data_IF_353458702645
#
_entry.id   IF_353458702645
#
_cell.length_a   1.000
_cell.length_b   1.000
_cell.length_c   1.000
_cell.angle_alpha   90.00
_cell.angle_beta   90.00
_cell.angle_gamma   90.00
#
_symmetry.space_group_name_H-M   'P 1'
#
loop_
_entity.id
_entity.type
_entity.pdbx_description
1 polymer ?
#
# COMPACT_ATOMS: atom_id res chain seq x y z
N UNK A 1 -41.33 13.43 -15.44
CA UNK A 1 -40.36 12.99 -14.46
C UNK A 1 -38.84 12.93 -14.82
N UNK A 2 -37.66 13.56 -14.29
CA UNK A 2 -36.83 13.82 -14.25
C UNK A 2 -35.14 12.99 -15.24
N UNK A 3 -34.71 13.56 -16.28
CA UNK A 3 -33.35 12.95 -16.80
C UNK A 3 -32.41 13.43 -15.94
N UNK A 4 -31.49 12.28 -15.04
CA UNK A 4 -30.50 12.89 -14.04
C UNK A 4 -29.71 14.13 -14.94
N UNK A 5 -28.96 14.99 -14.84
CA UNK A 5 -28.30 15.70 -15.45
C UNK A 5 -26.45 15.27 -14.69
N UNK A 6 -26.77 14.44 -13.64
CA UNK A 6 -25.01 13.76 -13.55
C UNK A 6 -24.21 12.58 -14.30
N UNK A 7 -24.58 12.30 -15.30
CA UNK A 7 -24.02 11.45 -16.12
C UNK A 7 -23.37 11.96 -17.20
N UNK A 8 -22.15 12.83 -16.90
CA UNK A 8 -21.30 13.32 -17.82
C UNK A 8 -20.76 12.25 -18.96
N UNK A 9 -21.06 13.16 -19.87
CA UNK A 9 -20.45 11.52 -21.15
C UNK A 9 -18.91 11.92 -21.11
N UNK A 10 -18.90 11.04 -20.80
CA UNK A 10 -16.80 10.50 -20.75
C UNK A 10 -16.69 9.08 -21.99
N UNK A 11 -16.77 10.28 -23.16
CA UNK A 11 -16.23 9.46 -24.56
C UNK A 11 -14.83 9.28 -23.98
N UNK A 12 -14.18 7.47 -24.47
CA UNK A 12 -12.34 7.62 -23.81
C UNK A 12 -11.51 8.00 -24.81
N UNK A 13 -10.84 9.31 -24.27
CA UNK A 13 -9.71 10.15 -25.42
C UNK A 13 -8.74 9.23 -25.59
N UNK A 14 -8.27 8.88 -26.59
CA UNK A 14 -6.92 8.15 -27.08
C UNK A 14 -5.61 8.64 -26.71
N UNK A 15 -4.77 8.92 -25.83
CA UNK A 15 -3.35 8.85 -25.72
C UNK A 15 -2.38 8.05 -26.49
N UNK A 16 -2.85 8.69 -27.69
CA UNK A 16 -2.21 8.58 -28.87
C UNK A 16 -0.86 9.90 -28.87
N UNK A 17 0.17 10.03 -28.11
CA UNK A 17 0.98 10.49 -29.12
C UNK A 17 1.86 10.35 -29.71
N UNK A 18 1.91 10.33 -31.23
CA UNK A 18 2.51 9.79 -32.20
C UNK A 18 4.00 11.57 -32.62
N UNK A 19 4.88 11.52 -32.07
CA UNK A 19 5.93 12.38 -32.79
C UNK A 19 7.24 11.44 -32.22
N UNK A 20 7.62 10.14 -33.14
CA UNK A 20 8.23 10.98 -34.44
C UNK A 20 9.51 10.54 -34.14
N UNK A 21 10.10 9.52 -34.51
CA UNK A 21 11.95 9.67 -35.22
C UNK A 21 12.88 10.39 -34.34
N UNK A 22 13.93 9.43 -33.54
CA UNK A 22 14.74 9.26 -34.61
C UNK A 22 15.89 8.37 -33.90
N UNK A 23 16.00 7.26 -34.16
CA UNK A 23 17.82 6.19 -34.06
C UNK A 23 18.63 6.73 -33.37
N UNK A 24 19.24 6.29 -32.07
CA UNK A 24 20.14 5.69 -32.22
C UNK A 24 20.55 4.61 -31.21
N UNK A 25 21.59 3.54 -31.38
CA UNK A 25 21.92 2.48 -30.94
C UNK A 25 22.46 2.94 -29.72
N UNK A 26 22.06 2.18 -28.67
CA UNK A 26 23.32 1.82 -27.77
C UNK A 26 22.78 0.46 -26.83
N UNK A 27 23.39 -0.62 -26.90
CA UNK A 27 23.55 -2.32 -26.19
C UNK A 27 24.16 -1.92 -25.25
N UNK A 28 23.90 -2.57 -24.22
CA UNK A 28 24.12 -2.70 -22.73
C UNK A 28 23.24 -1.87 -21.94
N UNK A 29 22.26 -2.45 -21.91
CA UNK A 29 21.22 -2.03 -20.43
C UNK A 29 21.16 -3.15 -19.57
N UNK A 30 22.35 -3.21 -19.08
CA UNK A 30 22.14 -4.87 -17.80
C UNK A 30 20.76 -5.02 -17.70
N UNK A 31 20.42 -6.49 -17.59
CA UNK A 31 19.30 -7.19 -16.59
C UNK A 31 19.69 -6.76 -15.42
N UNK A 32 19.44 -5.66 -14.91
CA UNK A 32 18.72 -5.67 -13.68
C UNK A 32 17.29 -5.75 -13.32
N UNK A 33 17.03 -7.30 -13.49
CA UNK A 33 16.03 -7.97 -12.95
C UNK A 33 15.61 -7.42 -11.61
N UNK A 34 15.28 -5.96 -11.39
CA UNK A 34 14.64 -5.64 -9.83
C UNK A 34 13.77 -5.46 -10.27
N UNK A 35 12.94 -6.75 -10.15
CA UNK A 35 12.33 -6.98 -8.68
C UNK A 35 11.03 -6.09 -8.58
N UNK A 36 10.38 -5.66 -9.49
CA UNK A 36 9.92 -4.62 -8.63
C UNK A 36 8.89 -5.22 -7.85
N UNK A 37 9.31 -6.15 -6.42
CA UNK A 37 8.77 -5.93 -5.67
C UNK A 37 8.47 -4.66 -5.07
N UNK A 38 7.55 -4.12 -5.43
CA UNK A 38 6.71 -3.31 -4.91
C UNK A 38 7.31 -3.29 -3.34
N UNK A 39 8.18 -2.65 -3.00
CA UNK A 39 8.61 -2.58 -1.38
C UNK A 39 7.18 -2.03 -0.98
N UNK A 40 5.63 -2.57 -0.77
CA UNK A 40 5.28 -2.05 0.03
C UNK A 40 5.45 -1.37 1.20
N UNK A 41 5.52 -0.07 1.32
CA UNK A 41 5.17 0.49 2.77
C UNK A 41 4.26 -0.41 3.72
N UNK A 42 4.92 -0.72 5.19
CA UNK A 42 4.37 -1.60 5.83
C UNK A 42 2.95 -0.18 6.13
N UNK A 43 2.78 0.82 6.06
CA UNK A 43 1.93 0.93 5.92
C UNK A 43 0.43 1.17 4.62
N UNK A 44 0.99 0.81 3.64
CA UNK A 44 0.28 0.92 1.86
C UNK A 44 0.01 -0.82 1.79
N UNK A 45 0.80 -2.14 2.55
CA UNK A 45 0.40 -3.31 3.14
C UNK A 45 -1.09 -3.80 3.96
N UNK A 46 -0.95 -2.48 5.14
CA UNK A 46 -1.99 -1.86 5.72
C UNK A 46 -2.98 -1.83 5.38
N UNK A 47 -3.19 -0.56 4.77
CA UNK A 47 -4.12 -0.18 4.08
C UNK A 47 -5.22 -1.20 3.00
N UNK A 48 -3.89 -2.04 2.25
CA UNK A 48 -4.11 -3.19 1.25
C UNK A 48 -4.99 -4.06 2.65
N UNK A 49 -4.84 -4.47 3.18
CA UNK A 49 -5.40 -5.58 4.05
C UNK A 49 -6.91 -4.94 4.88
N UNK A 50 -6.53 -4.00 5.03
CA UNK A 50 -8.13 -3.06 5.72
C UNK A 50 -9.26 -3.40 4.54
N UNK A 51 -8.58 -2.71 3.42
CA UNK A 51 -9.59 -2.68 2.04
C UNK A 51 -9.42 -4.44 1.46
N UNK A 52 -9.20 -5.49 2.19
CA UNK A 52 -9.55 -6.75 1.34
C UNK A 52 -10.78 -7.15 1.87
N UNK A 53 -11.78 -7.26 0.54
CA UNK A 53 -12.98 -8.09 0.82
C UNK A 53 -13.17 -9.09 0.80
N UNK A 54 -12.63 -9.83 1.38
CA UNK A 54 -12.56 -11.28 1.88
C UNK A 54 -12.50 -11.52 2.90
N UNK A 55 -11.48 -10.33 3.44
CA UNK A 55 -11.47 -10.76 5.25
C UNK A 55 -12.77 -9.68 5.42
N UNK A 56 -13.13 -8.77 5.08
CA UNK A 56 -14.37 -7.72 5.52
C UNK A 56 -15.37 -8.57 5.35
N UNK A 57 -15.90 -9.63 4.20
CA UNK A 57 -17.38 -10.34 4.04
C UNK A 57 -16.97 -11.47 5.24
N UNK A 58 -15.74 -12.02 5.20
CA UNK A 58 -15.75 -13.24 6.55
C UNK A 58 -15.94 -12.69 8.12
N UNK A 59 -15.61 -11.55 8.34
CA UNK A 59 -16.03 -10.71 9.54
C UNK A 59 -17.20 -10.13 9.44
N UNK A 60 -18.20 -9.90 8.61
CA UNK A 60 -19.53 -9.22 8.58
C UNK A 60 -20.14 -10.83 8.75
N UNK A 61 -19.58 -11.90 8.04
CA UNK A 61 -20.57 -13.56 8.38
C UNK A 61 -20.36 -13.91 9.66
N UNK A 62 -19.57 -13.40 10.50
CA UNK A 62 -18.66 -14.08 12.10
C UNK A 62 -20.02 -12.70 13.05
N UNK A 63 -20.07 -11.34 12.39
CA UNK A 63 -21.13 -10.78 13.46
C UNK A 63 -22.38 -10.64 13.13
N UNK A 64 -22.68 -11.39 12.03
CA UNK A 64 -24.30 -11.89 11.60
C UNK A 64 -24.41 -13.61 12.29
N UNK A 65 -23.64 -13.76 13.16
CA UNK A 65 -23.43 -15.44 13.87
C UNK A 65 -22.83 -16.78 13.05
N UNK A 66 -23.02 -16.06 11.58
CA UNK A 66 -22.36 -17.60 10.21
C UNK A 66 -21.38 -18.22 11.57
N UNK A 67 -21.09 -19.11 10.84
CA UNK A 67 -19.78 -20.51 11.58
C UNK A 67 -19.30 -20.51 10.21
N UNK A 68 -17.73 -19.88 10.09
CA UNK A 68 -16.77 -19.92 9.17
C UNK A 68 -16.40 -21.35 9.32
N UNK A 69 -15.72 -21.78 8.02
CA UNK A 69 -14.67 -23.01 8.38
C UNK A 69 -13.72 -22.57 8.88
N UNK A 70 -12.68 -23.58 9.25
CA UNK A 70 -11.71 -23.77 10.43
C UNK A 70 -10.68 -23.22 9.15
N UNK A 71 -10.56 -22.99 7.97
CA UNK A 71 -9.46 -22.82 7.30
C UNK A 71 -10.00 -20.93 6.51
N UNK A 72 -11.23 -20.58 6.84
CA UNK A 72 -11.62 -19.39 6.59
C UNK A 72 -10.92 -18.63 8.24
N UNK A 73 -11.49 -19.42 8.98
CA UNK A 73 -11.29 -19.03 10.71
C UNK A 73 -9.64 -18.69 10.64
N UNK A 74 -9.04 -19.64 10.57
CA UNK A 74 -7.77 -19.69 10.57
C UNK A 74 -6.73 -18.11 9.24
N UNK A 75 -7.28 -18.24 8.53
CA UNK A 75 -7.21 -17.20 7.56
C UNK A 75 -7.28 -15.54 8.02
N UNK A 76 -9.08 -15.60 8.91
CA UNK A 76 -9.18 -14.57 9.65
C UNK A 76 -8.05 -13.83 10.88
N UNK A 77 -7.26 -14.86 11.64
CA UNK A 77 -7.14 -15.31 12.36
C UNK A 77 -5.10 -14.66 11.78
N UNK A 78 -4.96 -15.20 10.89
CA UNK A 78 -3.47 -14.88 10.53
C UNK A 78 -3.41 -13.45 9.98
N UNK A 79 -4.38 -12.68 9.52
CA UNK A 79 -4.66 -11.43 8.91
C UNK A 79 -5.04 -10.75 9.43
N UNK A 80 -5.46 -10.52 11.07
CA UNK A 80 -5.74 -9.46 12.26
C UNK A 80 -4.26 -9.89 12.73
N UNK A 81 -3.21 -10.71 13.10
CA UNK A 81 -2.19 -11.27 13.22
C UNK A 81 -0.89 -10.03 12.49
N UNK A 82 -1.03 -10.50 11.24
CA UNK A 82 -0.19 -9.67 10.49
C UNK A 82 -0.97 -7.78 10.33
N UNK A 83 -2.17 -7.74 10.59
CA UNK A 83 -2.96 -6.35 10.50
C UNK A 83 -2.17 -5.98 11.94
N UNK A 84 -1.89 -6.36 13.19
CA UNK A 84 -1.73 -6.01 14.76
C UNK A 84 -0.15 -5.64 14.25
N UNK A 85 0.83 -6.43 13.85
CA UNK A 85 2.16 -6.60 13.88
C UNK A 85 2.63 -5.01 12.87
N UNK A 86 1.60 -4.66 11.60
CA UNK A 86 1.55 -3.80 10.92
C UNK A 86 1.40 -2.49 11.69
N UNK A 87 0.31 -2.32 12.09
CA UNK A 87 0.23 -1.22 13.29
C UNK A 87 1.04 -0.82 14.46
N UNK A 88 1.86 -2.13 15.06
CA UNK A 88 2.89 -2.19 15.51
C UNK A 88 3.57 -1.02 14.98
N UNK A 89 4.70 -1.72 13.46
CA UNK A 89 5.46 -1.30 13.10
C UNK A 89 5.23 0.40 12.23
N UNK A 90 4.09 0.67 11.99
CA UNK A 90 3.58 1.77 12.22
C UNK A 90 3.05 2.77 13.39
N UNK A 91 3.03 2.46 14.03
CA UNK A 91 2.28 3.14 14.97
C UNK A 91 3.22 2.98 16.75
N UNK A 92 4.16 2.25 16.56
CA UNK A 92 5.14 1.65 17.22
C UNK A 92 6.47 2.65 16.53
N UNK A 93 6.60 3.92 16.99
CA UNK A 93 8.08 4.48 17.04
C UNK A 93 9.30 3.19 17.80
N UNK A 94 10.34 3.72 17.10
CA UNK A 94 11.51 2.57 17.51
C UNK A 94 11.96 2.57 18.90
N UNK A 95 11.58 2.08 19.59
CA UNK A 95 10.97 2.09 21.10
C UNK A 95 10.82 0.29 21.56
N UNK A 96 12.15 -0.72 21.41
CA UNK A 96 12.91 -1.30 21.92
C UNK A 96 14.17 -1.64 21.41
N UNK A 97 15.13 -0.49 22.19
CA UNK A 97 16.71 -0.95 21.92
C UNK A 97 17.32 -0.86 21.24
N UNK A 98 17.80 0.75 21.14
CA UNK A 98 18.92 1.41 20.81
C UNK A 98 19.59 1.14 19.30
N UNK A 99 19.10 2.60 18.76
CA UNK A 99 20.62 3.46 18.77
C UNK A 99 20.86 4.82 19.32
N UNK A 100 21.56 4.85 20.32
CA UNK A 100 21.81 5.75 20.77
C UNK A 100 23.05 6.79 19.96
N UNK A 101 22.58 7.94 19.03
CA UNK A 101 22.77 8.79 18.33
C UNK A 101 21.71 9.60 17.95
N UNK A 102 21.39 10.74 17.91
CA UNK A 102 21.91 11.86 18.12
C UNK A 102 20.64 13.19 18.74
N UNK A 103 20.68 14.01 19.61
CA UNK A 103 20.55 15.32 19.66
C UNK A 103 21.25 16.06 18.65
N UNK A 104 22.44 16.00 18.41
CA UNK A 104 22.60 16.81 17.74
C UNK A 104 22.58 17.19 16.85
N UNK A 105 21.78 16.45 16.02
CA UNK A 105 21.11 16.71 14.58
C UNK A 105 20.00 17.48 14.44
N UNK A 106 19.14 17.43 15.55
CA UNK A 106 17.90 18.79 16.01
C UNK A 106 18.55 20.28 16.32
N UNK A 107 19.76 20.08 17.05
CA UNK A 107 20.25 21.40 17.68
C UNK A 107 21.19 22.01 16.64
N UNK A 108 22.05 21.23 15.94
CA UNK A 108 22.71 21.75 14.61
C UNK A 108 21.56 22.63 13.40
N UNK A 109 20.62 22.05 13.34
CA UNK A 109 18.97 22.45 12.45
C UNK A 109 18.71 23.67 12.74
N UNK A 110 19.05 23.99 14.48
CA UNK A 110 17.74 25.14 15.01
C UNK A 110 18.95 26.46 15.06
N UNK A 111 20.64 25.86 14.97
CA UNK A 111 21.52 26.98 15.08
C UNK A 111 22.04 27.20 13.77
N UNK A 112 21.64 27.05 12.41
CA UNK A 112 22.41 26.60 11.30
C UNK A 112 22.13 28.06 10.38
N UNK A 113 21.45 29.20 10.43
CA UNK A 113 21.53 30.46 9.81
C UNK A 113 20.54 31.37 9.96
#
# INVERSE_FOLDING_TARGET
>A
MEKDPRIGSKKPIPLLIDAKEEKALNTNKQKINKVEKSILSPAEELLLLENDERLAALLTDLEEGKKLAKDEMTYVDSKLDRIDTLLKIVGIELDDEEDDDKPDNIMRLLKGK
#
